data_IF_791143926067
#
_entry.id   IF_791143926067
#
_cell.length_a   1.000
_cell.length_b   1.000
_cell.length_c   1.000
_cell.angle_alpha   90.00
_cell.angle_beta   90.00
_cell.angle_gamma   90.00
#
_symmetry.space_group_name_H-M   'P 1'
#
loop_
_entity.id
_entity.type
_entity.pdbx_description
1 polymer ?
#
# COMPACT_ATOMS: atom_id res chain seq x y z
N UNK A 1 -26.20 33.69 -21.44
CA UNK A 1 -25.25 32.20 -21.55
C UNK A 1 -24.59 31.77 -20.69
N UNK A 2 -24.77 30.80 -20.02
CA UNK A 2 -24.02 30.50 -18.82
C UNK A 2 -22.67 30.67 -18.78
N UNK A 3 -21.56 30.71 -18.22
CA UNK A 3 -20.33 30.67 -18.25
C UNK A 3 -19.74 29.14 -18.59
N UNK A 4 -20.22 28.62 -17.51
CA UNK A 4 -19.99 26.67 -17.45
C UNK A 4 -20.54 26.30 -18.91
N UNK A 5 -21.87 26.78 -19.42
CA UNK A 5 -22.53 25.68 -20.77
C UNK A 5 -21.33 26.54 -21.92
N UNK A 6 -20.66 27.40 -21.95
CA UNK A 6 -19.70 27.70 -22.85
C UNK A 6 -18.61 27.25 -22.73
N UNK A 7 -17.82 26.75 -21.33
CA UNK A 7 -16.61 26.20 -21.18
C UNK A 7 -16.86 24.28 -21.39
N UNK A 8 -18.11 23.77 -21.09
CA UNK A 8 -18.52 22.41 -21.28
C UNK A 8 -18.37 22.61 -23.27
N UNK A 9 -18.95 23.59 -23.90
CA UNK A 9 -19.73 23.39 -25.11
C UNK A 9 -17.32 23.45 -25.92
N UNK A 10 -16.92 24.17 -25.33
CA UNK A 10 -15.33 24.66 -26.19
C UNK A 10 -15.06 23.43 -25.64
N UNK A 11 -14.41 22.80 -24.64
CA UNK A 11 -14.13 21.97 -24.39
C UNK A 11 -14.18 20.32 -24.78
N UNK A 12 -15.37 20.48 -25.09
CA UNK A 12 -16.04 18.75 -25.60
C UNK A 12 -15.62 19.30 -27.68
N UNK A 13 -16.05 20.29 -28.10
CA UNK A 13 -15.53 20.73 -29.37
C UNK A 13 -13.95 20.30 -29.28
N UNK A 14 -13.25 20.96 -28.56
CA UNK A 14 -11.78 20.30 -28.30
C UNK A 14 -11.71 18.63 -27.66
N UNK A 15 -12.60 17.66 -27.71
CA UNK A 15 -12.12 16.61 -27.15
C UNK A 15 -11.82 16.35 -25.78
N UNK A 16 -11.61 17.21 -24.96
CA UNK A 16 -11.14 17.69 -23.74
C UNK A 16 -12.27 16.61 -22.74
N UNK A 17 -12.02 16.15 -21.59
CA UNK A 17 -12.95 15.50 -20.69
C UNK A 17 -13.48 16.82 -19.75
N UNK A 18 -14.77 16.76 -19.55
CA UNK A 18 -15.21 17.64 -18.18
C UNK A 18 -15.73 17.00 -16.90
N UNK A 19 -14.70 17.44 -15.99
CA UNK A 19 -15.68 16.48 -15.08
C UNK A 19 -15.59 18.05 -14.23
N UNK A 20 -17.38 17.64 -13.45
CA UNK A 20 -17.70 18.47 -12.48
C UNK A 20 -18.00 18.23 -11.30
N UNK A 21 -17.42 19.38 -10.21
CA UNK A 21 -17.67 19.03 -8.94
C UNK A 21 -18.90 19.61 -8.49
N UNK A 22 -20.10 19.45 -8.50
CA UNK A 22 -21.65 20.37 -8.39
C UNK A 22 -21.60 21.15 -7.24
N UNK A 23 -22.23 22.61 -7.33
CA UNK A 23 -23.02 22.69 -5.95
C UNK A 23 -24.18 23.66 -6.74
N UNK A 24 -25.14 23.62 -5.59
CA UNK A 24 -26.47 23.83 -5.41
C UNK A 24 -27.47 22.75 -5.97
N UNK A 25 -28.80 23.19 -6.39
CA UNK A 25 -29.22 22.09 -6.60
C UNK A 25 -30.00 21.91 -7.93
N UNK A 26 -30.00 22.83 -8.69
CA UNK A 26 -30.12 22.57 -10.16
C UNK A 26 -28.73 22.53 -10.86
N UNK A 27 -28.60 21.29 -11.65
CA UNK A 27 -27.42 21.02 -12.20
C UNK A 27 -27.44 20.93 -14.03
N UNK A 28 -28.64 21.55 -14.18
CA UNK A 28 -28.68 22.06 -15.76
C UNK A 28 -27.68 23.00 -16.64
N UNK A 29 -26.88 23.87 -15.70
CA UNK A 29 -25.83 24.03 -16.22
C UNK A 29 -24.71 23.59 -16.73
N UNK A 30 -24.89 21.98 -16.09
CA UNK A 30 -23.45 21.46 -16.66
C UNK A 30 -24.38 20.58 -17.95
N UNK A 31 -25.01 20.18 -18.45
CA UNK A 31 -25.42 19.30 -18.97
C UNK A 31 -24.51 19.57 -20.58
N UNK A 32 -24.34 17.99 -20.74
CA UNK A 32 -23.13 18.09 -21.91
C UNK A 32 -21.85 17.89 -21.61
N UNK A 33 -20.96 18.34 -19.83
CA UNK A 33 -20.40 17.57 -19.45
C UNK A 33 -19.90 16.15 -19.57
N UNK A 34 -18.41 15.69 -19.34
CA UNK A 34 -18.28 14.38 -19.66
C UNK A 34 -18.37 13.39 -18.49
N UNK A 35 -18.30 14.23 -16.83
CA UNK A 35 -18.57 13.34 -15.80
C UNK A 35 -19.06 14.24 -14.93
N UNK A 36 -19.68 14.31 -13.58
CA UNK A 36 -20.26 14.60 -12.22
C UNK A 36 -19.90 13.81 -10.81
N UNK A 37 -19.58 14.78 -9.89
CA UNK A 37 -19.09 14.10 -8.87
C UNK A 37 -19.55 14.95 -7.68
N UNK A 38 -21.09 14.45 -7.85
CA UNK A 38 -21.41 15.49 -6.25
C UNK A 38 -21.55 14.10 -4.95
N UNK A 39 -21.73 14.58 -3.78
CA UNK A 39 -21.74 14.01 -2.61
C UNK A 39 -23.04 13.15 -2.54
N UNK A 40 -23.04 12.03 -1.56
CA UNK A 40 -24.29 11.32 -1.28
C UNK A 40 -25.58 12.62 -1.01
N UNK A 41 -25.26 13.73 -0.02
CA UNK A 41 -26.14 14.81 0.23
C UNK A 41 -26.56 15.50 -1.45
N UNK A 42 -25.65 16.14 -1.93
CA UNK A 42 -25.89 16.54 -3.11
C UNK A 42 -26.35 15.54 -4.10
N UNK A 43 -26.30 14.80 -4.02
CA UNK A 43 -26.95 13.55 -4.99
C UNK A 43 -28.61 13.43 -5.06
N UNK A 44 -28.62 13.20 -3.34
CA UNK A 44 -30.09 13.14 -3.08
C UNK A 44 -31.29 14.63 -3.17
N UNK A 45 -30.11 15.85 -2.94
CA UNK A 45 -30.74 17.09 -2.95
C UNK A 45 -31.17 17.21 -4.42
N UNK A 46 -30.48 16.98 -5.48
CA UNK A 46 -30.22 17.55 -6.90
C UNK A 46 -31.45 16.58 -7.42
N UNK A 47 -31.91 15.28 -7.36
CA UNK A 47 -32.43 13.94 -8.11
C UNK A 47 -33.39 13.97 -7.09
N UNK A 48 -33.94 14.04 -6.02
CA UNK A 48 -35.06 13.74 -4.97
C UNK A 48 -35.10 12.70 -4.54
N UNK A 49 -34.41 11.89 -4.73
CA UNK A 49 -34.06 10.11 -4.63
C UNK A 49 -32.83 9.91 -3.48
N UNK A 50 -33.18 8.63 -2.95
CA UNK A 50 -32.39 8.38 -1.34
C UNK A 50 -31.13 7.62 -2.25
N UNK A 51 -29.99 7.99 -1.83
CA UNK A 51 -28.77 6.96 -1.91
C UNK A 51 -28.57 6.16 -1.03
N UNK A 52 -29.06 5.65 -0.01
CA UNK A 52 -29.33 4.43 1.29
C UNK A 52 -28.90 3.10 0.90
N UNK A 53 -29.02 2.59 -0.43
CA UNK A 53 -28.82 1.41 -0.95
C UNK A 53 -28.38 1.54 -2.42
N UNK A 54 -27.77 0.53 -2.99
CA UNK A 54 -26.81 0.27 -4.03
C UNK A 54 -28.05 0.50 -5.45
N UNK A 55 -29.42 0.17 -4.83
CA UNK A 55 -30.49 0.16 -6.14
C UNK A 55 -30.79 1.35 -6.30
N UNK A 56 -30.76 2.50 -5.02
CA UNK A 56 -31.40 3.75 -4.98
C UNK A 56 -29.88 4.75 -5.55
N UNK A 57 -29.09 4.17 -5.28
CA UNK A 57 -27.67 5.19 -5.72
C UNK A 57 -27.73 4.89 -7.20
N UNK A 58 -28.46 4.00 -7.52
CA UNK A 58 -28.31 3.44 -9.27
C UNK A 58 -29.18 4.57 -9.62
N UNK A 59 -30.39 4.66 -9.64
CA UNK A 59 -31.46 5.63 -9.48
C UNK A 59 -31.06 7.02 -9.63
N UNK A 60 -30.46 7.24 -8.81
CA UNK A 60 -29.69 8.74 -8.84
C UNK A 60 -28.65 8.91 -9.76
N UNK A 61 -27.77 8.09 -9.93
CA UNK A 61 -26.80 8.00 -10.92
C UNK A 61 -27.34 8.51 -12.35
N UNK A 62 -28.47 7.02 -12.83
CA UNK A 62 -29.35 6.93 -13.97
C UNK A 62 -29.87 8.73 -14.28
N UNK A 63 -30.71 9.06 -13.32
CA UNK A 63 -30.96 10.62 -13.01
C UNK A 63 -30.44 11.74 -13.24
N UNK A 64 -29.20 11.75 -12.68
CA UNK A 64 -27.98 12.85 -13.29
C UNK A 64 -27.22 12.66 -14.61
N UNK A 65 -26.95 10.79 -15.16
CA UNK A 65 -26.30 10.96 -16.33
C UNK A 65 -27.23 11.14 -17.56
N UNK A 66 -28.62 10.88 -17.36
CA UNK A 66 -30.09 11.24 -18.45
C UNK A 66 -30.29 12.45 -18.60
N UNK A 67 -30.14 13.34 -17.41
CA UNK A 67 -30.83 14.72 -17.10
C UNK A 67 -29.67 15.67 -18.02
N UNK A 68 -28.32 15.21 -18.00
CA UNK A 68 -27.06 16.15 -17.94
C UNK A 68 -26.63 15.12 -19.51
N UNK A 69 -27.19 14.09 -20.06
CA UNK A 69 -26.27 13.56 -20.94
C UNK A 69 -24.74 13.49 -20.87
N UNK A 70 -24.25 12.56 -19.51
CA UNK A 70 -22.91 12.44 -18.97
C UNK A 70 -22.33 10.98 -19.72
N UNK A 71 -21.36 11.17 -19.61
CA UNK A 71 -20.75 9.87 -20.30
C UNK A 71 -20.30 8.98 -19.27
N UNK A 72 -20.69 9.42 -17.78
CA UNK A 72 -20.58 8.55 -16.78
C UNK A 72 -20.73 9.45 -15.24
N UNK A 73 -21.66 8.93 -14.47
CA UNK A 73 -21.88 9.84 -13.44
C UNK A 73 -21.48 9.00 -12.01
N UNK A 74 -20.56 9.89 -11.19
CA UNK A 74 -19.94 9.31 -10.16
C UNK A 74 -20.70 9.98 -8.78
N UNK A 75 -20.65 8.83 -8.15
CA UNK A 75 -21.04 9.64 -6.27
C UNK A 75 -20.41 9.36 -5.31
N UNK A 76 -19.77 10.32 -4.70
CA UNK A 76 -19.18 9.80 -3.66
C UNK A 76 -20.04 9.51 -2.25
N UNK A 77 -19.77 8.62 -1.81
CA UNK A 77 -20.10 8.24 -0.36
C UNK A 77 -19.93 7.97 1.06
N UNK A 78 -18.69 8.75 1.11
CA UNK A 78 -17.71 8.80 1.83
C UNK A 78 -16.92 7.35 2.52
N UNK A 79 -17.05 6.58 3.74
CA UNK A 79 -16.71 5.62 3.76
C UNK A 79 -17.35 4.28 3.20
N UNK A 80 -18.46 5.19 2.57
CA UNK A 80 -18.86 3.40 1.73
C UNK A 80 -18.36 3.31 0.23
N UNK A 81 -17.52 4.64 0.00
CA UNK A 81 -16.62 4.60 -1.19
C UNK A 81 -17.77 5.43 -2.18
N UNK A 82 -17.42 4.78 -3.33
CA UNK A 82 -17.71 5.84 -4.79
C UNK A 82 -18.66 5.06 -5.49
N UNK A 83 -19.80 5.50 -5.62
CA UNK A 83 -20.66 4.61 -6.77
C UNK A 83 -20.51 5.64 -8.74
N UNK A 84 -20.53 4.43 -9.18
CA UNK A 84 -20.63 5.04 -10.72
C UNK A 84 -21.17 4.47 -11.71
N UNK A 85 -21.60 5.09 -12.20
CA UNK A 85 -22.55 4.63 -13.82
C UNK A 85 -22.05 4.97 -15.03
N UNK A 86 -21.32 4.41 -15.55
CA UNK A 86 -20.82 4.69 -17.11
C UNK A 86 -22.14 4.34 -18.02
N UNK A 87 -21.68 5.37 -19.24
CA UNK A 87 -22.86 5.59 -19.91
C UNK A 87 -22.85 3.96 -21.15
N UNK A 88 -22.05 3.36 -21.14
CA UNK A 88 -21.80 2.16 -21.45
C UNK A 88 -21.01 1.42 -20.52
N UNK A 89 -21.71 0.84 -19.78
CA UNK A 89 -21.28 -0.57 -18.91
C UNK A 89 -22.74 -0.42 -17.42
N UNK A 90 -22.28 -1.02 -16.61
CA UNK A 90 -23.08 -1.24 -15.18
C UNK A 90 -22.81 -0.52 -14.05
N UNK A 91 -23.96 -0.08 -13.40
CA UNK A 91 -23.77 0.46 -12.25
C UNK A 91 -22.43 -0.12 -11.23
N UNK A 92 -21.60 0.74 -10.70
CA UNK A 92 -20.93 -0.48 -9.77
C UNK A 92 -20.46 0.66 -8.71
N UNK A 93 -19.83 0.03 -7.61
CA UNK A 93 -19.60 0.49 -6.16
C UNK A 93 -18.03 0.10 -6.28
N UNK A 94 -16.64 1.11 -6.04
CA UNK A 94 -15.56 0.85 -5.72
C UNK A 94 -15.85 1.23 -3.99
N UNK A 95 -15.50 0.20 -3.26
CA UNK A 95 -15.47 0.46 -1.95
C UNK A 95 -14.26 1.85 -1.53
N UNK A 96 -14.28 2.34 -0.30
CA UNK A 96 -12.82 3.05 0.09
C UNK A 96 -12.51 2.00 1.38
N UNK A 97 -10.77 2.17 1.10
CA UNK A 97 -10.50 1.73 2.27
C UNK A 97 -10.87 2.46 3.85
N UNK A 98 -10.74 1.94 4.98
CA UNK A 98 -10.86 2.51 6.55
C UNK A 98 -9.06 2.95 6.67
N UNK A 99 -9.31 4.00 6.37
CA UNK A 99 -8.12 5.09 6.77
C UNK A 99 -8.65 5.81 8.35
N UNK A 100 -7.49 6.17 8.81
CA UNK A 100 -7.65 6.97 10.07
C UNK A 100 -7.86 8.56 9.39
N UNK A 101 -9.31 8.89 9.66
CA UNK A 101 -9.63 10.52 9.13
C UNK A 101 -9.44 11.24 9.91
N UNK A 102 -8.72 12.22 9.77
CA UNK A 102 -8.13 13.47 10.35
C UNK A 102 -9.08 14.82 10.37
N UNK A 103 -9.03 15.21 8.24
CA UNK A 103 -9.52 16.20 7.63
C UNK A 103 -10.18 15.99 6.56
N UNK A 104 -11.60 16.34 6.68
CA UNK A 104 -11.99 15.92 4.97
C UNK A 104 -11.59 17.38 4.25
N UNK A 105 -11.46 18.21 4.68
CA UNK A 105 -11.21 19.56 3.81
C UNK A 105 -10.58 19.60 2.42
N UNK A 106 -10.46 19.37 1.30
CA UNK A 106 -10.33 19.37 0.01
C UNK A 106 -10.12 18.25 -0.55
N UNK A 107 -10.65 17.04 0.11
CA UNK A 107 -10.92 15.28 -0.34
C UNK A 107 -11.76 15.54 -1.81
N UNK A 108 -12.79 16.21 -1.85
CA UNK A 108 -13.44 16.38 -3.11
C UNK A 108 -12.38 16.95 -4.15
N UNK A 109 -11.58 18.19 -3.87
CA UNK A 109 -10.62 18.78 -5.02
C UNK A 109 -9.34 17.54 -5.48
N UNK A 110 -9.24 16.45 -3.98
CA UNK A 110 -7.86 15.60 -4.70
C UNK A 110 -8.93 14.50 -5.29
N UNK A 111 -10.05 14.17 -5.01
CA UNK A 111 -10.82 13.29 -5.58
C UNK A 111 -10.96 13.97 -7.48
N UNK A 112 -11.58 14.61 -7.89
CA UNK A 112 -11.70 15.33 -9.12
C UNK A 112 -10.61 15.82 -9.98
N UNK A 113 -9.41 16.10 -9.08
CA UNK A 113 -8.07 16.30 -10.04
C UNK A 113 -7.25 14.98 -10.49
N UNK A 114 -7.39 13.66 -9.24
CA UNK A 114 -6.82 12.59 -10.00
C UNK A 114 -7.83 12.16 -10.81
N UNK A 115 -9.27 12.35 -10.74
CA UNK A 115 -10.18 11.82 -11.55
C UNK A 115 -9.83 12.42 -13.27
N UNK A 116 -9.86 13.64 -13.37
CA UNK A 116 -9.41 14.55 -14.82
C UNK A 116 -8.33 14.39 -15.00
N UNK A 117 -6.95 13.91 -14.47
CA UNK A 117 -5.95 13.84 -14.20
C UNK A 117 -5.61 12.12 -15.31
N UNK A 118 -6.51 11.20 -14.77
CA UNK A 118 -6.16 9.63 -15.91
C UNK A 118 -7.86 9.91 -16.69
N UNK A 119 -8.77 10.70 -16.84
CA UNK A 119 -9.67 10.67 -17.71
C UNK A 119 -9.30 11.19 -18.92
N UNK A 120 -8.03 12.27 -18.90
CA UNK A 120 -7.53 12.95 -20.01
C UNK A 120 -6.43 12.50 -20.54
N UNK A 121 -6.26 11.06 -20.20
CA UNK A 121 -5.18 9.63 -20.56
C UNK A 121 -6.16 8.66 -21.18
N UNK A 122 -7.09 9.02 -21.10
CA UNK A 122 -8.01 7.59 -21.79
C UNK A 122 -8.17 6.56 -20.66
N UNK A 123 -7.63 6.53 -19.63
CA UNK A 123 -8.41 5.71 -18.45
C UNK A 123 -9.74 5.38 -18.25
N UNK A 124 -9.95 3.91 -17.67
CA UNK A 124 -11.18 3.51 -17.74
C UNK A 124 -12.39 4.50 -16.40
N UNK A 125 -13.80 4.30 -16.50
CA UNK A 125 -13.95 5.18 -15.70
C UNK A 125 -13.61 4.70 -14.04
N UNK A 126 -13.98 2.98 -13.88
CA UNK A 126 -13.54 2.45 -12.76
C UNK A 126 -12.03 2.45 -12.60
N UNK A 127 -11.33 2.64 -13.29
CA UNK A 127 -9.47 2.78 -12.98
C UNK A 127 -9.01 4.17 -12.37
N UNK A 128 -9.90 5.29 -13.34
CA UNK A 128 -10.07 6.45 -12.60
C UNK A 128 -10.96 6.63 -11.42
N UNK A 129 -12.33 6.55 -11.02
CA UNK A 129 -12.46 6.86 -9.70
C UNK A 129 -12.10 5.15 -8.62
N UNK A 130 -11.20 3.94 -8.66
CA UNK A 130 -10.61 3.37 -8.16
C UNK A 130 -9.15 4.41 -7.69
N UNK A 131 -8.32 5.15 -8.78
CA UNK A 131 -6.97 6.00 -8.41
C UNK A 131 -7.32 7.34 -7.40
N UNK A 132 -8.82 7.56 -7.91
CA UNK A 132 -9.31 9.31 -7.53
C UNK A 132 -9.56 8.53 -5.87
N UNK A 133 -10.21 7.40 -5.52
CA UNK A 133 -11.20 6.87 -4.27
C UNK A 133 -9.56 6.84 -3.19
N UNK A 134 -8.59 5.97 -3.85
CA UNK A 134 -7.43 6.12 -3.14
C UNK A 134 -6.83 7.24 -2.87
N UNK A 135 -6.44 8.22 -3.44
CA UNK A 135 -5.96 9.82 -3.51
C UNK A 135 -6.19 10.23 -2.82
N UNK A 136 -7.98 10.12 -2.69
CA UNK A 136 -8.67 10.91 -2.05
C UNK A 136 -8.61 9.95 -0.07
N UNK A 137 -8.51 8.77 0.01
CA UNK A 137 -8.19 8.38 1.46
C UNK A 137 -6.93 8.88 1.81
N UNK A 138 -6.02 8.85 0.99
CA UNK A 138 -4.25 9.86 1.49
C UNK A 138 -4.72 11.11 2.14
N UNK A 139 -5.43 11.45 1.21
CA UNK A 139 -5.86 13.29 1.54
C UNK A 139 -6.45 13.49 2.95
N UNK A 140 -7.72 12.10 3.37
CA UNK A 140 -8.21 12.17 4.65
C UNK A 140 -7.37 12.37 6.02
N UNK A 141 -6.30 11.64 5.78
CA UNK A 141 -5.39 11.24 6.87
C UNK A 141 -4.02 12.58 6.92
N UNK A 142 -4.72 13.64 6.15
CA UNK A 142 -3.58 15.03 6.00
C UNK A 142 -4.33 16.20 6.91
N UNK A 143 -3.72 16.59 7.00
CA UNK A 143 -4.73 18.52 7.62
C UNK A 143 -4.65 19.32 6.56
N UNK A 144 -5.64 19.80 6.78
CA UNK A 144 -5.59 21.07 5.37
C UNK A 144 -5.63 20.73 3.93
N UNK A 145 -5.76 21.40 3.01
CA UNK A 145 -5.81 20.84 1.66
C UNK A 145 -4.19 21.04 1.18
N UNK A 146 -3.41 19.63 2.06
CA UNK A 146 -2.09 19.45 1.77
C UNK A 146 -2.18 18.47 0.53
N UNK A 147 -1.43 18.95 -0.72
CA UNK A 147 -1.02 18.01 -1.42
C UNK A 147 -0.79 16.61 -1.36
N UNK A 148 -1.15 15.57 -2.01
CA UNK A 148 -0.77 14.05 -2.55
C UNK A 148 0.40 13.74 -3.05
N UNK A 149 0.99 12.98 -3.03
CA UNK A 149 2.50 13.00 -4.40
C UNK A 149 1.92 11.34 -4.82
N UNK A 150 2.74 11.47 -6.02
CA UNK A 150 2.30 10.13 -7.10
C UNK A 150 2.94 9.07 -6.47
N UNK A 151 4.23 9.07 -5.29
CA UNK A 151 4.55 8.13 -4.68
C UNK A 151 3.93 7.82 -3.37
N UNK A 152 3.06 8.23 -2.92
CA UNK A 152 2.17 7.72 -1.41
C UNK A 152 0.74 7.46 -2.38
N UNK A 153 0.59 7.60 -3.89
CA UNK A 153 -0.87 7.19 -4.30
C UNK A 153 -0.17 5.75 -4.70
N UNK A 154 1.07 5.66 -5.34
CA UNK A 154 1.76 4.13 -5.74
C UNK A 154 1.94 3.43 -4.33
N UNK A 155 2.29 3.83 -3.38
CA UNK A 155 2.50 2.90 -2.28
C UNK A 155 1.34 2.43 -1.72
N UNK A 156 -0.01 3.43 -1.82
CA UNK A 156 -1.09 3.01 -1.71
C UNK A 156 -1.68 1.74 -2.17
N UNK A 157 -1.75 1.85 -3.66
CA UNK A 157 -2.13 0.95 -4.67
C UNK A 157 -1.39 -0.45 -4.34
N UNK A 158 0.06 -0.42 -4.25
CA UNK A 158 0.78 -1.53 -3.79
C UNK A 158 0.00 -1.95 -3.10
N UNK A 159 0.24 -1.63 -1.59
CA UNK A 159 -0.18 -1.94 -0.18
C UNK A 159 -1.47 -2.83 -0.61
N UNK A 160 -2.68 -2.38 -1.70
CA UNK A 160 -3.61 -3.05 -1.55
C UNK A 160 -3.69 -4.12 -2.18
N UNK A 161 -2.81 -4.07 -3.38
CA UNK A 161 -2.45 -5.55 -3.81
C UNK A 161 -1.44 -6.33 -3.21
N UNK A 162 -0.61 -5.93 -2.34
CA UNK A 162 0.18 -6.47 -1.26
C UNK A 162 -0.58 -7.73 -0.24
N UNK A 163 -1.88 -7.12 -0.19
CA UNK A 163 -2.76 -7.70 1.16
C UNK A 163 -2.64 -9.52 0.88
N UNK A 164 -1.99 -9.85 -0.89
CA UNK A 164 -2.06 -10.86 -1.05
C UNK A 164 -0.82 -11.11 -1.90
N UNK A 165 0.03 -10.40 -2.20
CA UNK A 165 1.44 -10.55 -3.26
C UNK A 165 2.00 -10.57 -2.45
N UNK A 166 3.19 -11.91 -1.86
CA UNK A 166 3.94 -11.80 -1.50
C UNK A 166 5.83 -11.34 -2.00
N UNK A 167 5.40 -11.33 -3.63
CA UNK A 167 6.33 -10.92 -4.18
C UNK A 167 6.77 -9.68 -3.87
N UNK A 168 5.61 -8.22 -3.51
CA UNK A 168 6.05 -7.42 -3.23
C UNK A 168 6.47 -6.86 -1.92
N UNK A 169 6.64 -7.90 -1.13
CA UNK A 169 8.04 -7.42 -0.36
C UNK A 169 9.37 -8.11 -0.06
N UNK A 170 9.47 -8.90 -1.40
CA UNK A 170 10.55 -9.68 -1.89
C UNK A 170 11.40 -8.74 -2.86
N UNK A 171 12.11 -7.83 -2.40
CA UNK A 171 12.95 -6.54 -3.10
C UNK A 171 14.51 -7.02 -3.22
N UNK A 172 14.65 -6.73 -4.61
CA UNK A 172 15.99 -6.01 -5.33
C UNK A 172 16.58 -5.42 -4.06
N UNK A 173 17.83 -5.18 -4.11
CA UNK A 173 19.09 -4.76 -2.85
C UNK A 173 18.32 -3.04 -3.94
N UNK A 174 18.42 -2.70 -4.79
CA UNK A 174 18.09 -1.12 -5.18
C UNK A 174 17.22 -0.72 -5.28
N UNK A 175 15.94 -1.67 -5.28
CA UNK A 175 14.38 -1.05 -4.63
C UNK A 175 14.63 -1.11 -3.06
N UNK A 176 14.70 -1.82 -2.25
CA UNK A 176 15.15 -1.60 -1.24
C UNK A 176 16.15 -1.00 -0.68
N UNK A 177 17.07 0.04 -1.43
CA UNK A 177 17.88 0.89 -0.71
C UNK A 177 16.62 2.18 -0.95
N UNK A 178 16.18 2.55 -2.53
CA UNK A 178 15.26 3.62 -2.49
C UNK A 178 14.31 3.70 -1.59
N UNK A 179 13.81 2.63 -1.18
CA UNK A 179 12.54 2.57 0.03
C UNK A 179 13.07 2.69 1.55
N UNK A 180 14.28 2.43 1.78
CA UNK A 180 14.43 2.70 3.17
C UNK A 180 15.32 4.08 3.10
N UNK A 181 15.68 4.53 1.83
CA UNK A 181 15.63 6.05 2.21
C UNK A 181 14.56 6.78 2.21
N UNK A 182 13.45 6.64 1.68
CA UNK A 182 12.08 7.14 1.84
C UNK A 182 11.76 7.17 2.88
N UNK A 183 11.36 5.99 3.46
CA UNK A 183 11.03 5.59 5.08
C UNK A 183 12.07 6.41 6.33
N UNK A 184 13.21 6.38 5.70
CA UNK A 184 14.15 7.83 6.88
C UNK A 184 13.49 9.50 6.58
N UNK A 185 13.79 9.36 5.56
CA UNK A 185 13.17 10.82 4.95
C UNK A 185 11.62 11.16 5.61
N UNK A 186 10.91 9.73 6.07
CA UNK A 186 9.46 10.44 6.21
C UNK A 186 9.20 9.82 7.87
N UNK A 187 10.84 9.90 8.35
CA UNK A 187 11.17 9.74 9.96
C UNK A 187 10.55 8.63 10.40
N UNK A 188 10.34 7.59 9.68
CA UNK A 188 10.29 5.66 10.26
C UNK A 188 11.24 5.11 10.72
N UNK A 189 11.02 4.34 12.36
CA UNK A 189 12.19 3.71 12.59
C UNK A 189 12.13 2.47 12.22
N UNK A 190 13.11 2.68 10.88
CA UNK A 190 13.49 1.02 10.71
C UNK A 190 14.18 0.20 11.55
N UNK A 191 14.00 -1.34 11.09
CA UNK A 191 14.23 -2.46 11.95
C UNK A 191 15.22 -3.36 11.04
N UNK A 192 16.39 -3.88 11.13
CA UNK A 192 16.90 -4.95 10.32
C UNK A 192 17.09 -6.30 11.33
N UNK A 193 16.82 -7.29 10.70
CA UNK A 193 17.39 -8.36 11.25
C UNK A 193 17.63 -9.90 9.68
N UNK A 194 18.06 -10.88 10.39
CA UNK A 194 18.94 -11.64 9.41
C UNK A 194 18.41 -12.80 9.24
N UNK A 195 18.79 -14.10 8.81
CA UNK A 195 18.83 -15.41 9.28
C UNK A 195 18.69 -16.57 7.86
N UNK A 196 18.93 -17.68 8.02
CA UNK A 196 18.30 -18.52 7.29
C UNK A 196 16.77 -19.30 7.12
N UNK A 197 16.23 -18.91 8.25
CA UNK A 197 14.73 -19.40 8.23
C UNK A 197 14.39 -20.76 7.56
N UNK A 198 15.45 -21.62 7.11
CA UNK A 198 15.06 -22.97 6.99
C UNK A 198 13.83 -23.51 7.37
N UNK A 199 13.30 -23.72 8.57
CA UNK A 199 11.92 -24.37 8.36
C UNK A 199 11.24 -23.77 9.55
N UNK A 200 10.60 -23.18 9.57
CA UNK A 200 9.74 -21.99 10.16
C UNK A 200 8.90 -22.89 11.83
N UNK A 201 9.20 -22.24 12.59
CA UNK A 201 8.49 -22.63 13.76
C UNK A 201 8.06 -21.41 15.02
N UNK A 202 6.93 -21.53 15.90
CA UNK A 202 6.26 -20.74 16.75
C UNK A 202 7.88 -19.92 17.10
N UNK A 203 9.42 -20.23 17.38
CA UNK A 203 10.21 -19.98 18.16
C UNK A 203 10.55 -18.39 17.00
N UNK A 204 11.05 -18.82 15.56
CA UNK A 204 10.93 -17.72 14.59
C UNK A 204 10.13 -16.74 14.15
N UNK A 205 8.60 -17.12 15.02
CA UNK A 205 7.37 -15.80 14.41
C UNK A 205 7.86 -15.76 15.66
N UNK A 206 8.06 -15.44 16.83
CA UNK A 206 8.29 -15.05 18.27
C UNK A 206 9.17 -13.92 18.28
N UNK A 207 10.47 -14.27 17.55
CA UNK A 207 12.14 -13.71 17.04
C UNK A 207 11.03 -12.30 16.02
N UNK A 208 10.38 -12.80 15.31
CA UNK A 208 9.92 -11.70 13.89
C UNK A 208 9.05 -10.86 14.70
N UNK A 209 8.24 -11.03 15.70
CA UNK A 209 7.27 -10.37 16.31
C UNK A 209 7.84 -8.73 17.11
N UNK A 210 9.01 -9.65 18.06
CA UNK A 210 10.12 -8.87 18.76
C UNK A 210 11.05 -7.89 18.17
N UNK A 211 11.13 -8.15 17.16
CA UNK A 211 11.92 -7.33 16.21
C UNK A 211 11.12 -6.46 15.51
N UNK A 212 9.72 -6.94 15.04
CA UNK A 212 8.70 -5.47 14.43
C UNK A 212 8.35 -5.07 15.70
N UNK A 213 8.29 -5.29 16.77
CA UNK A 213 8.02 -4.39 18.10
C UNK A 213 9.12 -3.10 17.77
N UNK A 214 10.33 -3.27 17.22
CA UNK A 214 11.61 -2.16 17.77
C UNK A 214 11.79 -0.82 17.21
N UNK A 215 10.14 -0.94 16.04
CA UNK A 215 10.51 -0.20 15.49
C UNK A 215 9.02 0.16 14.36
N UNK A 216 8.59 0.71 13.57
CA UNK A 216 7.66 0.81 12.56
C UNK A 216 7.69 0.27 10.81
N UNK A 217 8.95 -0.31 10.90
CA UNK A 217 9.13 -1.74 9.34
C UNK A 217 10.82 -2.55 9.76
N UNK A 218 10.41 -3.54 9.46
CA UNK A 218 11.27 -4.61 9.75
C UNK A 218 11.53 -5.07 7.49
N UNK A 219 13.00 -4.95 7.70
CA UNK A 219 13.60 -5.65 6.70
C UNK A 219 14.47 -6.85 7.55
N UNK A 220 14.05 -8.00 6.80
CA UNK A 220 14.55 -8.97 6.87
C UNK A 220 15.85 -9.64 5.40
N UNK A 221 16.70 -9.93 5.97
CA UNK A 221 17.78 -10.16 5.31
C UNK A 221 17.69 -11.73 5.76
N UNK A 222 17.68 -12.36 4.18
CA UNK A 222 17.61 -13.62 4.13
C UNK A 222 18.84 -13.95 3.22
N UNK A 223 19.52 -15.22 4.44
CA UNK A 223 20.71 -16.08 3.31
C UNK A 223 20.28 -16.59 2.11
N UNK A 224 20.89 -16.25 0.89
CA UNK A 224 21.00 -17.56 -0.28
C UNK A 224 21.00 -18.67 -0.40
N UNK A 225 20.61 -19.52 -0.73
CA UNK A 225 21.36 -21.21 -0.77
C UNK A 225 22.58 -21.22 -0.81
N UNK A 226 23.81 -20.63 -1.81
CA UNK A 226 24.77 -20.51 -1.43
C UNK A 226 25.41 -20.01 -0.11
N UNK A 227 24.71 -18.59 0.66
CA UNK A 227 25.43 -18.35 1.82
C UNK A 227 25.15 -19.67 2.98
N UNK A 228 24.20 -20.31 3.18
CA UNK A 228 23.69 -21.09 3.99
C UNK A 228 24.82 -22.39 3.70
N UNK A 229 24.84 -22.93 2.50
CA UNK A 229 25.86 -23.52 2.75
C UNK A 229 27.54 -23.24 3.18
N UNK A 230 28.02 -22.38 2.60
CA UNK A 230 29.24 -22.50 3.24
C UNK A 230 28.95 -22.20 4.85
N UNK A 231 28.33 -21.84 5.24
CA UNK A 231 28.25 -21.27 6.97
C UNK A 231 28.10 -22.99 7.67
N UNK A 232 27.85 -23.80 6.78
CA UNK A 232 28.19 -25.06 7.33
C UNK A 232 27.98 -25.84 8.22
N UNK A 233 25.96 -25.84 7.96
CA UNK A 233 25.21 -25.80 9.54
C UNK A 233 24.66 -27.54 8.59
N UNK A 234 25.07 -28.35 7.67
CA UNK A 234 24.78 -29.65 7.13
C UNK A 234 24.93 -29.77 5.88
N UNK A 235 25.38 -30.60 5.12
CA UNK A 235 25.52 -30.88 3.49
C UNK A 235 24.26 -31.02 3.07
N UNK A 236 23.04 -31.46 3.82
CA UNK A 236 21.56 -31.21 2.94
C UNK A 236 21.31 -29.75 3.22
N UNK A 237 21.92 -28.88 4.36
CA UNK A 237 20.91 -27.74 4.06
C UNK A 237 21.25 -26.62 2.89
N UNK A 238 20.33 -25.71 2.97
CA UNK A 238 18.97 -25.29 3.37
C UNK A 238 17.80 -26.61 2.50
N UNK A 239 16.73 -27.06 3.35
CA UNK A 239 16.15 -27.91 2.85
C UNK A 239 15.01 -27.23 2.23
N UNK A 240 14.92 -26.15 2.45
CA UNK A 240 14.07 -25.51 1.53
C UNK A 240 14.83 -24.37 0.80
N UNK A 241 14.54 -24.18 -0.47
CA UNK A 241 15.17 -23.42 -1.45
C UNK A 241 14.84 -21.93 -0.92
N UNK A 242 15.31 -20.35 -1.38
CA UNK A 242 15.45 -18.96 -1.02
C UNK A 242 14.77 -18.54 -1.17
N UNK A 243 14.02 -18.92 -2.00
CA UNK A 243 12.88 -18.52 -3.16
C UNK A 243 11.39 -19.05 -2.11
N UNK A 244 11.74 -20.18 -1.74
CA UNK A 244 10.69 -20.72 -0.96
C UNK A 244 10.79 -20.27 0.13
N UNK A 245 11.54 -20.45 0.81
CA UNK A 245 11.89 -19.57 2.65
C UNK A 245 11.09 -17.64 2.16
N UNK A 246 11.83 -17.36 1.55
CA UNK A 246 11.64 -16.15 0.97
C UNK A 246 9.95 -15.62 1.06
N UNK A 247 9.31 -16.73 0.19
CA UNK A 247 7.88 -16.79 0.68
C UNK A 247 6.75 -16.76 1.14
N UNK A 248 7.56 -17.93 2.28
CA UNK A 248 7.12 -18.34 3.64
C UNK A 248 6.73 -17.04 4.77
N UNK A 249 7.87 -16.34 4.30
CA UNK A 249 8.25 -15.13 5.19
C UNK A 249 7.57 -14.15 5.18
N UNK A 250 7.48 -13.63 3.80
CA UNK A 250 6.52 -12.97 3.06
C UNK A 250 5.08 -12.84 3.24
N UNK A 251 4.39 -13.96 3.70
CA UNK A 251 3.51 -14.10 3.87
C UNK A 251 2.71 -13.87 5.54
N UNK A 252 4.24 -13.58 6.22
CA UNK A 252 4.14 -13.31 7.70
C UNK A 252 3.85 -11.55 7.76
N UNK A 253 2.87 -11.52 8.89
CA UNK A 253 2.52 -9.81 9.14
C UNK A 253 3.43 -8.93 9.98
N UNK A 254 4.23 -9.69 10.48
CA UNK A 254 5.42 -8.68 11.06
C UNK A 254 6.44 -8.54 10.25
N UNK A 255 6.54 -9.05 8.71
CA UNK A 255 7.55 -8.85 8.00
C UNK A 255 7.24 -7.85 7.07
N UNK A 256 7.71 -6.68 6.86
CA UNK A 256 7.33 -5.68 5.77
C UNK A 256 8.01 -5.75 4.44
N UNK A 257 9.61 -6.35 4.58
CA UNK A 257 9.94 -6.50 3.42
C UNK A 257 11.61 -7.41 3.81
N UNK A 258 11.64 -8.25 2.65
CA UNK A 258 12.59 -9.19 2.24
C UNK A 258 13.48 -8.99 1.77
N UNK A 259 15.03 -9.50 1.62
CA UNK A 259 16.10 -9.04 0.76
C UNK A 259 16.86 -10.28 0.74
N UNK A 260 17.14 -11.05 -0.55
CA UNK A 260 18.11 -12.25 -0.59
C UNK A 260 19.43 -11.36 -0.60
N UNK A 261 20.26 -12.02 0.41
CA UNK A 261 22.21 -11.76 -0.08
C UNK A 261 22.56 -13.14 -0.06
N UNK A 262 23.76 -13.37 -0.71
CA UNK A 262 24.65 -14.30 -0.79
C UNK A 262 25.82 -14.21 -0.19
N UNK A 263 26.02 -12.97 0.06
CA UNK A 263 28.09 -13.07 1.20
C UNK A 263 27.13 -14.00 2.58
N UNK A 264 28.63 -14.06 2.69
CA UNK A 264 29.19 -15.23 4.47
C UNK A 264 28.18 -13.89 5.46
N UNK A 265 27.66 -12.65 5.32
CA UNK A 265 27.55 -11.55 6.58
C UNK A 265 26.67 -10.92 6.27
N UNK A 266 25.45 -9.87 6.45
CA UNK A 266 24.66 -8.98 6.26
C UNK A 266 25.16 -7.65 5.56
N UNK A 267 26.86 -7.37 5.80
CA UNK A 267 27.81 -6.35 6.30
C UNK A 267 27.15 -5.28 4.96
N UNK A 268 27.07 -5.95 3.88
CA UNK A 268 27.06 -5.10 2.72
C UNK A 268 25.45 -4.24 2.60
N UNK A 269 24.32 -5.24 3.13
CA UNK A 269 22.97 -5.61 2.81
C UNK A 269 22.61 -4.14 4.33
N UNK A 270 22.94 -4.50 5.36
CA UNK A 270 22.74 -3.69 6.36
C UNK A 270 23.94 -2.03 6.07
N UNK A 271 24.52 -2.04 5.07
CA UNK A 271 24.79 -0.40 4.37
C UNK A 271 24.03 0.07 3.47
N UNK A 272 23.22 -0.35 2.91
CA UNK A 272 22.26 -0.08 1.94
C UNK A 272 21.14 -0.28 3.03
N UNK A 273 20.39 -0.53 3.61
CA UNK A 273 19.57 -0.52 4.59
C UNK A 273 19.73 0.97 5.19
N UNK A 274 20.37 0.29 6.44
CA UNK A 274 21.26 1.74 7.17
C UNK A 274 20.23 1.71 8.25
N UNK A 275 19.88 0.62 9.21
CA UNK A 275 18.68 0.38 9.71
C UNK A 275 18.95 1.04 11.36
N UNK A 276 17.84 1.72 11.85
CA UNK A 276 18.11 2.74 13.19
C UNK A 276 18.42 1.06 14.12
N UNK A 277 18.21 -0.25 14.66
CA UNK A 277 18.01 -0.94 15.19
C UNK A 277 18.35 -1.99 14.13
N UNK A 278 19.63 -2.87 14.79
CA UNK A 278 19.89 -4.16 14.57
C UNK A 278 19.25 -5.34 15.66
N UNK A 279 18.42 -6.34 15.40
CA UNK A 279 18.30 -7.18 16.44
C UNK A 279 18.90 -8.67 15.91
N UNK A 280 19.49 -9.52 16.98
CA UNK A 280 20.25 -10.48 16.89
C UNK A 280 19.44 -11.23 17.84
N UNK A 281 19.31 -12.96 17.93
CA UNK A 281 19.01 -13.57 19.28
C UNK A 281 20.12 -13.54 19.85
N UNK A 282 19.59 -13.87 21.18
CA UNK A 282 20.21 -13.60 22.72
C UNK A 282 21.84 -14.45 22.60
N UNK A 283 22.02 -15.57 21.85
CA UNK A 283 23.25 -16.53 21.39
C UNK A 283 24.05 -15.57 20.89
N UNK A 284 24.05 -14.51 20.47
CA UNK A 284 24.89 -13.83 19.76
C UNK A 284 25.57 -12.60 20.93
N UNK A 285 24.99 -12.28 22.51
CA UNK A 285 24.89 -11.35 23.14
C UNK A 285 26.62 -11.85 23.66
N UNK A 286 27.32 -10.88 23.64
CA UNK A 286 28.81 -10.87 24.03
C UNK A 286 30.02 -11.27 23.05
N UNK A 287 29.42 -11.95 21.76
CA UNK A 287 29.89 -11.90 20.17
C UNK A 287 29.42 -10.70 19.32
N UNK A 288 31.28 -11.02 18.74
CA UNK A 288 30.72 -9.83 17.27
C UNK A 288 29.79 -10.11 16.69
N UNK A 289 28.98 -9.06 16.28
CA UNK A 289 27.92 -8.84 15.31
C UNK A 289 28.14 -8.14 14.23
N UNK A 290 28.42 -8.88 13.41
CA UNK A 290 28.22 -8.61 11.79
C UNK A 290 27.45 -7.18 11.26
N UNK A 291 28.29 -5.82 11.29
CA UNK A 291 27.15 -4.91 10.64
C UNK A 291 26.88 -4.09 12.10
N UNK A 292 27.22 -4.24 13.59
CA UNK A 292 26.86 -3.51 14.31
C UNK A 292 28.34 -2.08 14.54
N UNK A 293 28.72 -2.49 14.05
CA UNK A 293 29.57 -1.23 14.19
C UNK A 293 29.26 -0.29 13.14
N UNK A 294 28.80 -0.36 11.95
CA UNK A 294 28.11 0.41 10.92
C UNK A 294 26.96 0.98 11.44
N UNK A 295 26.24 0.58 11.90
CA UNK A 295 24.56 0.79 12.66
C UNK A 295 24.86 1.83 13.88
N UNK A 296 25.71 1.17 14.84
CA UNK A 296 26.07 2.49 15.78
C UNK A 296 27.24 3.48 15.24
N UNK A 297 27.61 3.96 14.28
CA UNK A 297 28.33 5.26 13.56
C UNK A 297 27.16 5.82 12.87
N UNK A 298 26.13 5.43 12.73
CA UNK A 298 24.89 5.69 11.98
C UNK A 298 23.91 6.16 13.22
N UNK A 299 24.32 6.07 14.50
CA UNK A 299 23.31 6.76 15.37
C UNK A 299 22.32 5.15 15.98
N UNK A 300 22.40 4.09 15.43
CA UNK A 300 21.02 2.84 15.40
C UNK A 300 21.83 2.56 16.75
N UNK A 301 21.09 1.48 17.30
CA UNK A 301 21.20 0.32 18.45
C UNK A 301 21.44 -1.10 17.69
N UNK A 302 21.77 -1.93 18.59
CA UNK A 302 21.65 -3.18 18.91
C UNK A 302 21.06 -3.81 19.85
N UNK A 303 20.14 -4.97 19.25
CA UNK A 303 19.09 -5.67 20.23
C UNK A 303 19.16 -6.92 20.33
N UNK A 304 19.47 -7.72 21.47
CA UNK A 304 19.27 -9.24 21.45
C UNK A 304 17.80 -9.22 21.91
N UNK A 305 17.23 -10.48 20.94
CA UNK A 305 16.17 -11.01 21.22
C UNK A 305 15.84 -11.84 22.13
N UNK A 306 14.95 -12.58 23.16
CA UNK A 306 14.93 -13.72 23.89
C UNK A 306 14.85 -14.99 23.03
N UNK A 307 15.28 -15.98 23.70
CA UNK A 307 15.08 -17.23 22.72
C UNK A 307 14.09 -17.92 23.25
N UNK A 308 13.51 -18.56 22.97
CA UNK A 308 12.44 -19.58 23.17
C UNK A 308 12.86 -20.64 23.52
N UNK A 309 12.71 -21.31 24.23
CA UNK A 309 13.54 -22.65 24.96
C UNK A 309 12.87 -24.02 23.97
N UNK A 310 13.64 -24.74 23.73
CA UNK A 310 13.08 -26.07 22.69
C UNK A 310 12.14 -26.47 21.98
N UNK A 311 12.69 -25.04 20.92
CA UNK A 311 12.23 -25.08 19.67
C UNK A 311 13.00 -24.67 18.33
N UNK A 312 14.04 -25.50 18.12
CA UNK A 312 15.05 -25.27 17.02
C UNK A 312 14.82 -26.65 15.19
N UNK A 313 14.96 -25.61 14.26
CA UNK A 313 15.00 -26.19 13.37
C UNK A 313 15.34 -28.01 13.23
N UNK A 314 16.49 -27.83 13.61
CA UNK A 314 17.68 -29.01 14.21
C UNK A 314 17.01 -30.27 15.04
N UNK A 315 15.75 -29.50 16.04
CA UNK A 315 15.23 -30.38 17.17
C UNK A 315 13.78 -30.88 15.94
N UNK A 316 13.42 -30.08 15.61
CA UNK A 316 12.25 -30.47 14.42
C UNK A 316 12.43 -31.78 13.40
N UNK A 317 13.25 -31.93 13.00
CA UNK A 317 14.18 -32.16 11.67
C UNK A 317 14.93 -33.75 12.65
N UNK A 318 15.55 -33.46 13.89
CA UNK A 318 15.63 -34.83 14.68
C UNK A 318 14.93 -35.76 14.75
N UNK A 319 13.59 -35.09 15.20
CA UNK A 319 12.21 -35.33 15.77
C UNK A 319 11.35 -36.54 14.51
N UNK A 320 11.83 -36.14 13.42
CA UNK A 320 11.10 -36.41 12.17
C UNK A 320 11.66 -37.75 11.79
N UNK A 321 13.44 -38.07 12.34
CA UNK A 321 14.63 -38.77 12.00
C UNK A 321 14.45 -40.23 13.26
N UNK A 322 13.43 -39.82 14.23
CA UNK A 322 13.36 -40.70 15.09
C UNK A 322 12.50 -41.65 15.12
N UNK A 323 12.58 -43.06 15.00
CA UNK A 323 11.20 -44.07 14.78
C UNK A 323 10.13 -44.17 15.39
#
# INVERSE_FOLDING_TARGET
>A
EDTCAKMIKAARKAKVPVVVDPKGRDYSKYKGATAITPNRLEAETATGLSCAEDRLTEACAKRLQSELNLEVAFITLGADGVALLPKKGSFSRIPTEARSVFDVTGAGDTFIATLGTFMAQGASPEACAALANTASGIKVSKFGAAAITRDEVRRAIVAKHHAFDYHAKILEHSDLKEICRSLREAGRRIVFTNGCFDILHAGHVTYLNFCRARGDVLVLGLNSDASVRRQGKGEERPINNQDDRARVLAALADVDFISVFDEDTPTSLISIVKPHVLVKGADWEGKEVAGASTVKKLGGEVVFAPLLEGRSTTNIVRKMQSP
#
